data_IF_530226508405
#
_entry.id   IF_530226508405
#
_cell.length_a   1.000
_cell.length_b   1.000
_cell.length_c   1.000
_cell.angle_alpha   90.00
_cell.angle_beta   90.00
_cell.angle_gamma   90.00
#
_symmetry.space_group_name_H-M   'P 1'
#
loop_
_entity.id
_entity.type
_entity.pdbx_description
1 polymer ?
#
# COMPACT_ATOMS: atom_id res chain seq x y z
N UNK A 1 -57.36 -52.08 23.63
CA UNK A 1 -55.84 -51.35 23.87
C UNK A 1 -56.18 -50.35 22.12
N UNK A 2 -56.43 -49.10 22.32
CA UNK A 2 -56.08 -48.33 20.91
C UNK A 2 -54.50 -47.70 20.50
N UNK A 3 -54.40 -47.68 19.71
CA UNK A 3 -53.08 -47.14 19.11
C UNK A 3 -52.99 -46.06 19.56
N UNK A 4 -51.41 -45.79 20.56
CA UNK A 4 -51.10 -44.26 20.89
C UNK A 4 -51.10 -43.52 19.62
N UNK A 5 -51.87 -42.31 19.80
CA UNK A 5 -51.87 -41.36 18.98
C UNK A 5 -50.75 -40.33 18.48
N UNK A 6 -50.19 -40.54 17.40
CA UNK A 6 -48.60 -39.82 17.24
C UNK A 6 -49.16 -38.54 16.80
N UNK A 7 -50.35 -37.68 16.98
CA UNK A 7 -50.67 -36.52 16.49
C UNK A 7 -50.29 -35.65 18.15
N UNK A 8 -49.88 -34.58 17.16
CA UNK A 8 -49.11 -33.75 18.33
C UNK A 8 -50.81 -33.27 19.56
N UNK A 9 -51.58 -32.63 19.30
CA UNK A 9 -52.71 -32.42 19.67
C UNK A 9 -53.15 -33.70 20.89
N UNK A 10 -53.47 -34.42 20.49
CA UNK A 10 -54.29 -35.61 21.39
C UNK A 10 -52.56 -36.05 22.23
N UNK A 11 -51.78 -36.31 21.66
CA UNK A 11 -50.06 -36.66 22.60
C UNK A 11 -49.73 -35.46 23.85
N UNK A 12 -50.33 -33.88 23.24
CA UNK A 12 -50.02 -32.76 24.43
C UNK A 12 -51.08 -33.28 25.49
N UNK A 13 -52.72 -33.35 24.82
CA UNK A 13 -53.42 -33.99 26.23
C UNK A 13 -52.92 -34.87 26.66
N UNK A 14 -52.43 -35.85 26.79
CA UNK A 14 -52.36 -37.00 27.32
C UNK A 14 -51.09 -36.64 28.51
N UNK A 15 -50.21 -35.74 27.58
CA UNK A 15 -48.84 -35.62 28.56
C UNK A 15 -49.51 -34.61 30.22
N UNK A 16 -50.34 -33.90 29.84
CA UNK A 16 -50.90 -32.91 30.82
C UNK A 16 -52.18 -33.66 31.23
N UNK A 17 -52.56 -34.76 31.25
CA UNK A 17 -53.62 -35.42 32.07
C UNK A 17 -52.64 -36.31 33.00
N UNK A 18 -51.42 -36.58 32.73
CA UNK A 18 -50.54 -38.03 32.92
C UNK A 18 -50.86 -39.11 33.01
N UNK A 19 -51.62 -39.45 32.09
CA UNK A 19 -52.14 -40.66 30.99
C UNK A 19 -50.33 -41.04 30.80
N UNK A 20 -50.18 -42.50 31.21
CA UNK A 20 -49.11 -43.28 30.70
C UNK A 20 -49.42 -43.34 29.68
N UNK A 21 -48.34 -43.56 29.00
CA UNK A 21 -47.63 -43.46 27.29
C UNK A 21 -47.02 -44.72 27.16
N UNK A 22 -47.08 -45.98 26.84
CA UNK A 22 -46.27 -47.11 27.03
C UNK A 22 -45.47 -47.42 25.51
N UNK A 23 -45.96 -46.18 24.56
CA UNK A 23 -45.15 -46.42 23.75
C UNK A 23 -44.12 -45.53 23.46
N UNK A 24 -43.81 -44.85 24.42
CA UNK A 24 -42.33 -43.70 25.04
C UNK A 24 -41.47 -44.35 26.05
N UNK A 25 -40.33 -43.82 25.77
CA UNK A 25 -39.74 -44.48 27.13
C UNK A 25 -39.84 -43.03 28.30
N UNK A 26 -40.26 -44.03 29.65
CA UNK A 26 -40.53 -43.05 30.75
C UNK A 26 -39.94 -42.21 31.01
N UNK A 27 -38.79 -42.08 31.18
CA UNK A 27 -37.74 -40.78 30.92
C UNK A 27 -38.04 -39.75 30.06
N UNK A 28 -38.27 -39.88 29.25
CA UNK A 28 -38.70 -39.09 27.67
C UNK A 28 -40.15 -38.49 27.73
N UNK A 29 -40.95 -39.29 28.54
CA UNK A 29 -42.41 -38.67 28.75
C UNK A 29 -42.12 -38.30 29.69
N UNK A 30 -41.63 -38.57 31.08
CA UNK A 30 -41.09 -37.29 31.91
C UNK A 30 -40.55 -36.47 31.78
N UNK A 31 -39.70 -36.61 30.68
CA UNK A 31 -39.27 -34.51 29.91
C UNK A 31 -40.13 -34.17 29.55
N UNK A 32 -40.81 -34.96 28.40
CA UNK A 32 -41.98 -34.31 27.51
C UNK A 32 -42.93 -33.40 28.82
N UNK A 33 -42.84 -33.89 29.96
CA UNK A 33 -44.12 -33.39 30.81
C UNK A 33 -43.54 -32.31 30.74
N UNK A 34 -42.42 -32.23 31.68
CA UNK A 34 -41.76 -30.91 32.31
C UNK A 34 -41.46 -29.91 30.96
N UNK A 35 -41.53 -30.17 29.75
CA UNK A 35 -41.57 -28.91 29.12
C UNK A 35 -42.37 -28.61 28.94
N UNK A 36 -43.82 -29.66 28.77
CA UNK A 36 -45.12 -28.93 28.73
C UNK A 36 -45.74 -28.21 29.43
N UNK A 37 -45.31 -28.57 30.87
CA UNK A 37 -45.93 -27.70 32.01
C UNK A 37 -45.46 -25.79 32.11
N UNK A 38 -44.13 -25.67 31.45
CA UNK A 38 -43.10 -24.88 31.40
C UNK A 38 -42.41 -24.68 30.24
N UNK A 39 -43.32 -24.67 29.07
CA UNK A 39 -42.75 -24.15 28.19
C UNK A 39 -41.62 -23.22 27.65
N UNK A 40 -41.96 -21.80 28.50
CA UNK A 40 -41.10 -20.58 28.85
C UNK A 40 -39.52 -21.22 29.25
N UNK A 41 -39.42 -22.10 30.01
CA UNK A 41 -38.35 -22.24 30.43
C UNK A 41 -37.86 -23.10 29.79
N UNK A 42 -38.07 -23.60 28.70
CA UNK A 42 -37.97 -25.00 27.73
C UNK A 42 -36.58 -24.38 26.91
N UNK A 43 -35.29 -25.06 26.56
CA UNK A 43 -34.35 -25.14 25.54
C UNK A 43 -34.67 -25.71 23.99
N UNK A 44 -34.08 -25.09 23.15
CA UNK A 44 -34.10 -25.79 22.14
C UNK A 44 -32.91 -27.31 22.17
N UNK A 45 -32.48 -27.45 22.57
CA UNK A 45 -31.26 -28.84 23.17
C UNK A 45 -32.09 -29.44 24.26
N UNK A 46 -33.19 -29.34 24.83
CA UNK A 46 -34.09 -30.35 25.54
C UNK A 46 -35.18 -31.10 24.89
N UNK A 47 -35.54 -30.03 23.92
CA UNK A 47 -36.20 -30.27 22.80
C UNK A 47 -35.91 -31.75 21.60
N UNK A 48 -34.90 -30.86 21.38
CA UNK A 48 -34.19 -32.15 20.27
C UNK A 48 -33.88 -33.65 20.59
N UNK A 49 -33.51 -33.74 22.08
CA UNK A 49 -33.12 -34.51 22.56
C UNK A 49 -34.44 -35.85 22.79
N UNK A 50 -35.62 -35.28 22.24
CA UNK A 50 -36.73 -35.93 22.53
C UNK A 50 -37.37 -36.84 21.08
N UNK A 51 -38.02 -37.84 21.17
CA UNK A 51 -38.72 -38.54 20.04
C UNK A 51 -39.55 -37.57 19.24
N UNK A 52 -39.37 -37.40 18.13
CA UNK A 52 -40.03 -36.66 16.93
C UNK A 52 -41.69 -36.41 17.69
N UNK A 53 -42.09 -37.07 18.00
CA UNK A 53 -43.57 -36.96 18.34
C UNK A 53 -43.90 -36.95 19.70
N UNK A 54 -43.07 -36.55 20.99
CA UNK A 54 -43.27 -36.01 21.71
C UNK A 54 -42.60 -34.27 21.78
N UNK A 55 -41.39 -33.93 20.92
CA UNK A 55 -41.15 -32.67 20.38
C UNK A 55 -42.15 -31.83 19.84
N UNK A 56 -42.74 -32.71 18.82
CA UNK A 56 -43.99 -32.08 18.31
C UNK A 56 -45.37 -31.67 18.76
N UNK A 57 -45.44 -32.14 20.33
CA UNK A 57 -46.56 -31.94 21.29
C UNK A 57 -46.32 -30.98 22.23
N UNK A 58 -44.41 -31.03 22.60
CA UNK A 58 -44.06 -29.65 23.28
C UNK A 58 -44.51 -28.09 21.99
N UNK A 59 -43.76 -28.27 20.81
CA UNK A 59 -44.24 -27.34 20.05
C UNK A 59 -45.47 -26.81 19.93
N UNK A 60 -46.34 -27.96 19.99
CA UNK A 60 -47.91 -27.48 20.16
C UNK A 60 -48.09 -27.26 21.51
N UNK A 61 -47.79 -27.29 22.56
CA UNK A 61 -47.65 -26.37 24.02
C UNK A 61 -47.24 -24.88 23.35
N UNK A 62 -46.02 -24.96 22.83
CA UNK A 62 -45.75 -23.40 23.04
C UNK A 62 -47.06 -22.81 22.04
N UNK A 63 -47.42 -23.32 21.06
CA UNK A 63 -48.19 -22.19 20.25
C UNK A 63 -49.84 -21.98 20.66
N UNK A 64 -49.99 -23.28 21.89
CA UNK A 64 -51.31 -22.52 22.59
C UNK A 64 -51.34 -21.65 23.53
N UNK A 65 -49.69 -21.92 24.21
CA UNK A 65 -49.37 -20.76 24.99
C UNK A 65 -48.76 -19.37 24.70
N UNK A 66 -49.04 -19.62 23.05
CA UNK A 66 -48.45 -17.92 22.61
C UNK A 66 -46.85 -17.60 22.70
N UNK A 67 -45.89 -18.98 23.18
CA UNK A 67 -44.58 -18.88 23.02
C UNK A 67 -43.80 -18.68 21.92
N UNK A 68 -43.24 -17.87 21.72
CA UNK A 68 -42.66 -17.39 19.70
C UNK A 68 -40.97 -17.99 20.24
N UNK A 69 -40.81 -18.27 21.40
CA UNK A 69 -38.89 -17.93 21.42
C UNK A 69 -38.52 -19.65 21.10
N UNK A 70 -38.74 -21.12 21.62
CA UNK A 70 -38.73 -22.18 21.68
C UNK A 70 -39.04 -22.49 20.29
N UNK A 71 -40.22 -23.06 19.20
CA UNK A 71 -40.22 -22.43 18.00
C UNK A 71 -39.36 -21.74 17.07
N UNK A 72 -39.23 -20.22 17.17
CA UNK A 72 -38.19 -19.71 16.86
C UNK A 72 -36.65 -20.32 16.42
N UNK A 73 -35.46 -20.81 17.95
CA UNK A 73 -34.98 -21.30 18.10
C UNK A 73 -34.91 -22.74 17.59
N UNK A 74 -35.70 -23.89 17.36
CA UNK A 74 -35.73 -24.84 16.84
C UNK A 74 -35.75 -24.97 15.55
N UNK A 75 -36.56 -23.55 14.99
CA UNK A 75 -36.28 -23.54 13.03
C UNK A 75 -34.96 -23.53 12.35
N UNK A 76 -34.48 -23.50 13.38
CA UNK A 76 -32.90 -23.80 12.99
C UNK A 76 -32.13 -25.09 13.13
N UNK A 77 -33.20 -25.49 13.73
CA UNK A 77 -32.26 -27.07 14.13
C UNK A 77 -31.94 -27.77 13.11
N UNK A 78 -30.99 -28.90 13.39
CA UNK A 78 -30.05 -29.37 12.01
C UNK A 78 -31.22 -30.73 12.55
N UNK A 79 -31.69 -31.07 13.34
CA UNK A 79 -33.00 -32.19 12.97
C UNK A 79 -34.14 -31.72 12.41
N UNK A 80 -34.14 -31.82 10.81
CA UNK A 80 -34.51 -31.63 9.67
C UNK A 80 -36.54 -31.76 10.02
N UNK A 81 -36.77 -33.07 10.73
CA UNK A 81 -38.54 -32.97 10.93
C UNK A 81 -38.85 -31.80 12.08
N UNK A 82 -37.98 -31.95 12.90
CA UNK A 82 -37.99 -30.73 13.79
C UNK A 82 -38.31 -29.17 13.48
N UNK A 83 -37.37 -28.90 12.80
CA UNK A 83 -37.12 -27.69 11.95
C UNK A 83 -38.85 -27.49 11.49
N UNK A 84 -38.75 -28.60 10.61
CA UNK A 84 -40.24 -28.05 9.69
C UNK A 84 -41.49 -28.21 10.45
N UNK A 85 -41.47 -28.63 11.99
CA UNK A 85 -42.92 -28.69 12.85
C UNK A 85 -42.51 -27.05 13.50
N UNK A 86 -41.29 -27.05 13.43
CA UNK A 86 -41.30 -25.62 14.31
C UNK A 86 -41.40 -24.27 13.50
N UNK A 87 -41.09 -24.41 12.52
CA UNK A 87 -41.97 -23.38 11.26
C UNK A 87 -43.10 -23.42 10.84
N UNK A 88 -43.77 -24.53 10.88
CA UNK A 88 -45.26 -24.89 11.15
C UNK A 88 -45.93 -24.28 12.60
N UNK A 89 -45.16 -24.27 13.10
CA UNK A 89 -46.13 -23.76 14.73
C UNK A 89 -45.75 -22.49 14.62
N UNK A 90 -44.80 -21.65 14.35
CA UNK A 90 -44.48 -20.13 13.95
C UNK A 90 -45.28 -19.82 12.64
N UNK A 91 -46.21 -20.31 11.76
CA UNK A 91 -46.80 -19.93 10.82
C UNK A 91 -48.37 -19.85 12.01
N UNK A 92 -48.51 -20.68 12.32
CA UNK A 92 -49.91 -20.98 13.39
C UNK A 92 -49.56 -19.46 14.49
N UNK A 93 -48.57 -19.22 14.66
CA UNK A 93 -48.76 -18.03 15.65
C UNK A 93 -48.69 -16.98 15.35
N UNK A 94 -48.28 -16.77 14.29
CA UNK A 94 -48.24 -15.55 13.26
C UNK A 94 -49.59 -15.70 12.79
N UNK A 95 -50.39 -16.89 12.62
CA UNK A 95 -52.26 -16.84 12.04
C UNK A 95 -52.93 -16.80 13.31
N UNK A 96 -52.09 -16.54 14.40
CA UNK A 96 -53.01 -16.29 15.76
C UNK A 96 -52.77 -15.12 16.45
N UNK A 97 -52.18 -13.83 15.29
CA UNK A 97 -52.03 -12.50 15.71
C UNK A 97 -50.74 -12.50 16.41
N UNK A 98 -50.08 -13.47 17.16
CA UNK A 98 -49.03 -13.44 18.10
C UNK A 98 -47.62 -13.22 17.14
N UNK A 99 -46.92 -12.29 16.71
CA UNK A 99 -46.08 -11.46 16.17
C UNK A 99 -44.64 -11.79 16.99
N UNK A 100 -43.59 -12.45 16.49
CA UNK A 100 -42.64 -12.31 16.75
C UNK A 100 -41.97 -10.97 16.60
N UNK A 101 -41.49 -10.41 17.76
CA UNK A 101 -40.56 -9.30 17.86
C UNK A 101 -39.70 -9.43 16.84
N UNK A 102 -39.76 -8.82 15.41
CA UNK A 102 -38.58 -8.71 14.66
C UNK A 102 -37.26 -8.55 15.27
N UNK A 103 -36.39 -9.58 15.40
CA UNK A 103 -35.11 -9.36 15.52
C UNK A 103 -34.32 -8.56 14.49
N UNK A 104 -33.48 -7.46 15.30
CA UNK A 104 -32.73 -6.37 14.91
C UNK A 104 -32.22 -7.14 13.63
N UNK A 105 -31.94 -6.84 12.20
CA UNK A 105 -31.14 -7.64 11.36
C UNK A 105 -30.22 -6.67 11.49
N UNK A 106 -29.22 -7.92 12.05
CA UNK A 106 -27.78 -7.43 12.12
C UNK A 106 -27.09 -6.97 10.66
N UNK A 107 -27.20 -5.50 10.61
CA UNK A 107 -26.25 -4.87 9.84
C UNK A 107 -24.83 -5.74 8.82
N UNK A 108 -25.19 -5.59 7.72
CA UNK A 108 -24.41 -6.38 7.07
C UNK A 108 -22.78 -5.46 7.38
N UNK A 109 -21.94 -6.40 8.07
CA UNK A 109 -20.82 -5.84 8.33
C UNK A 109 -19.90 -4.46 7.07
N UNK A 110 -19.99 -2.93 7.16
CA UNK A 110 -19.87 -2.32 6.65
C UNK A 110 -18.65 -3.08 5.47
N UNK A 111 -19.06 -2.48 3.91
CA UNK A 111 -17.81 -3.80 3.43
C UNK A 111 -16.66 -2.52 3.61
N UNK A 112 -15.39 -3.03 3.81
CA UNK A 112 -13.95 -2.61 4.07
C UNK A 112 -14.10 -1.72 2.91
N UNK A 113 -13.84 0.05 3.51
CA UNK A 113 -13.93 0.68 2.04
C UNK A 113 -12.68 0.30 1.33
N UNK A 114 -13.18 0.33 0.25
CA UNK A 114 -12.22 0.31 -1.04
C UNK A 114 -10.87 1.37 -1.21
N UNK A 115 -9.67 0.95 -0.79
CA UNK A 115 -8.98 1.75 -0.89
C UNK A 115 -8.17 1.41 -2.35
N UNK A 116 -8.69 2.56 -3.07
CA UNK A 116 -8.01 2.40 -4.25
C UNK A 116 -6.16 2.57 -3.73
N UNK A 117 -5.33 2.09 -5.14
CA UNK A 117 -3.89 2.03 -4.80
C UNK A 117 -3.13 3.30 -4.91
N UNK A 118 -2.55 3.98 -4.18
CA UNK A 118 -1.84 5.21 -4.51
C UNK A 118 -0.52 4.85 -4.58
N UNK A 119 0.02 5.59 -5.87
CA UNK A 119 1.41 5.24 -6.30
C UNK A 119 2.45 6.42 -6.05
N UNK A 120 3.80 6.26 -5.66
CA UNK A 120 5.34 6.71 -5.83
C UNK A 120 5.81 6.51 -7.14
N UNK A 121 6.65 7.10 -7.78
CA UNK A 121 7.64 7.16 -8.85
C UNK A 121 8.91 7.26 -8.03
N UNK A 122 9.92 6.01 -8.54
CA UNK A 122 11.06 6.76 -8.27
C UNK A 122 11.54 8.02 -8.06
N UNK A 123 12.42 8.34 -7.09
CA UNK A 123 13.02 9.54 -7.12
C UNK A 123 14.22 9.63 -7.74
N UNK A 124 14.01 11.12 -8.51
CA UNK A 124 15.64 11.53 -9.81
C UNK A 124 16.62 11.80 -8.87
N UNK A 125 17.90 11.66 -9.28
CA UNK A 125 19.00 12.78 -9.36
C UNK A 125 18.99 13.53 -8.41
N UNK A 126 17.98 14.70 -8.60
CA UNK A 126 17.56 16.29 -8.05
C UNK A 126 16.58 15.74 -7.31
N UNK A 127 16.51 14.91 -6.44
CA UNK A 127 15.26 14.68 -5.33
C UNK A 127 13.92 14.87 -6.01
N UNK A 128 13.46 15.14 -7.31
CA UNK A 128 11.92 14.96 -7.58
C UNK A 128 11.38 13.63 -7.67
N UNK A 129 10.03 13.51 -7.21
CA UNK A 129 9.61 12.10 -7.76
C UNK A 129 7.46 12.65 -7.86
N UNK A 130 7.30 11.62 -8.55
CA UNK A 130 5.64 12.14 -8.39
C UNK A 130 5.10 11.32 -7.69
N UNK A 131 3.64 11.81 -7.19
CA UNK A 131 2.90 10.88 -6.55
C UNK A 131 1.53 11.05 -6.52
N UNK A 132 0.80 9.85 -6.79
CA UNK A 132 -0.90 10.01 -7.56
C UNK A 132 -1.38 9.46 -6.16
N UNK A 133 -1.91 10.16 -5.70
CA UNK A 133 -3.33 9.86 -4.64
C UNK A 133 -4.19 9.59 -5.08
N UNK A 134 -5.23 9.02 -4.73
CA UNK A 134 -6.80 8.36 -4.82
C UNK A 134 -7.67 8.57 -3.65
N UNK A 135 -8.53 9.50 -4.02
CA UNK A 135 -9.86 9.44 -3.51
C UNK A 135 -11.71 9.28 -4.15
N UNK A 136 -12.07 8.46 -3.24
CA UNK A 136 -13.35 8.20 -3.69
C UNK A 136 -14.67 9.23 -3.46
N UNK A 137 -15.26 9.80 -4.31
CA UNK A 137 -15.71 10.46 -4.46
C UNK A 137 -17.29 10.36 -5.50
N UNK A 138 -18.61 11.40 -4.74
CA UNK A 138 -19.65 11.01 -5.19
C UNK A 138 -19.61 10.66 -6.70
N UNK A 139 -19.91 9.25 -7.09
CA UNK A 139 -19.96 9.30 -8.86
C UNK A 139 -18.53 9.04 -9.68
N UNK A 140 -17.02 8.95 -8.99
CA UNK A 140 -16.31 8.88 -9.71
C UNK A 140 -14.90 8.57 -8.66
N UNK A 141 -13.37 9.13 -9.27
CA UNK A 141 -12.70 8.97 -8.23
C UNK A 141 -11.83 10.25 -8.49
N UNK A 142 -11.37 11.10 -7.71
CA UNK A 142 -10.62 12.03 -7.22
C UNK A 142 -8.88 11.25 -7.60
N UNK A 143 -8.02 12.09 -8.59
CA UNK A 143 -6.72 11.70 -8.66
C UNK A 143 -6.34 12.78 -8.55
N UNK A 144 -5.28 12.60 -7.46
CA UNK A 144 -4.15 13.60 -7.64
C UNK A 144 -2.74 13.70 -7.90
N UNK A 145 -2.42 14.05 -8.43
CA UNK A 145 -1.23 14.24 -9.58
C UNK A 145 -0.28 15.00 -9.00
N UNK A 146 0.69 14.54 -8.32
CA UNK A 146 1.97 15.90 -7.62
C UNK A 146 3.39 15.79 -7.97
N UNK A 147 3.95 16.51 -7.96
CA UNK A 147 5.30 16.66 -8.54
C UNK A 147 5.68 17.31 -7.69
N UNK A 148 6.43 16.22 -6.64
CA UNK A 148 7.77 17.34 -5.55
C UNK A 148 8.87 17.11 -5.37
N UNK A 149 9.79 18.07 -5.15
CA UNK A 149 11.12 17.60 -4.80
C UNK A 149 11.34 17.73 -3.09
N UNK A 150 12.19 17.33 -3.03
CA UNK A 150 13.27 17.43 -1.73
C UNK A 150 13.68 18.36 -1.01
N UNK A 151 13.83 19.20 -1.63
CA UNK A 151 14.81 20.98 -1.43
C UNK A 151 13.73 21.64 -1.75
N UNK A 152 12.55 21.56 -2.27
CA UNK A 152 11.75 22.62 -2.78
C UNK A 152 10.10 22.46 -1.72
N UNK A 153 9.95 21.14 -1.74
CA UNK A 153 8.33 20.86 -1.76
C UNK A 153 7.61 20.51 -2.86
N UNK A 154 6.01 20.80 -2.71
CA UNK A 154 5.25 20.32 -3.59
C UNK A 154 5.32 21.33 -4.89
N UNK A 155 5.76 21.00 -6.40
CA UNK A 155 6.26 21.76 -7.70
C UNK A 155 5.29 22.15 -8.17
N UNK A 156 4.28 20.83 -8.72
CA UNK A 156 3.09 20.65 -9.31
C UNK A 156 2.29 19.79 -9.04
N UNK A 157 1.19 20.23 -8.70
CA UNK A 157 -0.21 19.38 -8.47
C UNK A 157 -1.59 19.45 -9.80
N UNK A 158 -1.95 18.53 -9.87
CA UNK A 158 -2.97 18.55 -10.83
C UNK A 158 -4.06 17.54 -10.28
N UNK A 159 -5.40 18.24 -10.40
CA UNK A 159 -6.53 17.14 -9.47
C UNK A 159 -7.27 16.98 -11.03
N UNK A 160 -7.87 15.45 -10.84
CA UNK A 160 -8.45 15.26 -12.52
C UNK A 160 -9.69 14.59 -11.43
N UNK A 161 -10.95 14.31 -11.83
CA UNK A 161 -12.39 13.32 -12.26
C UNK A 161 -12.23 12.35 -12.93
N UNK A 162 -11.88 11.15 -12.45
CA UNK A 162 -11.92 10.07 -13.47
C UNK A 162 -12.65 8.96 -12.90
N UNK A 163 -12.94 7.91 -14.20
CA UNK A 163 -13.69 6.82 -13.73
C UNK A 163 -12.70 5.94 -13.11
N UNK A 164 -13.15 4.57 -11.75
CA UNK A 164 -12.58 3.76 -11.50
C UNK A 164 -11.61 2.83 -12.45
N UNK A 165 -11.48 2.76 -13.49
CA UNK A 165 -11.39 1.89 -14.39
C UNK A 165 -9.95 2.30 -15.66
N UNK A 166 -10.26 3.73 -15.54
CA UNK A 166 -9.18 4.62 -16.15
C UNK A 166 -7.91 5.03 -14.93
N UNK A 167 -8.09 5.35 -13.90
CA UNK A 167 -7.55 4.64 -12.71
C UNK A 167 -6.73 3.71 -12.44
N UNK A 168 -7.07 2.50 -12.44
CA UNK A 168 -6.79 1.10 -12.53
C UNK A 168 -5.96 1.30 -13.74
N UNK A 169 -6.11 1.80 -14.44
CA UNK A 169 -5.51 1.80 -15.89
C UNK A 169 -4.03 2.58 -16.01
N UNK A 170 -4.55 3.70 -15.54
CA UNK A 170 -2.90 4.47 -15.25
C UNK A 170 -2.17 4.13 -14.19
N UNK A 171 -2.53 3.45 -13.06
CA UNK A 171 -1.84 2.74 -12.16
C UNK A 171 -1.07 1.80 -12.71
N UNK A 172 -1.68 1.07 -13.27
CA UNK A 172 -1.25 -0.09 -13.86
C UNK A 172 0.32 0.01 -15.15
N UNK A 173 -0.41 0.59 -15.36
CA UNK A 173 0.72 1.43 -16.61
C UNK A 173 2.00 1.96 -15.96
N UNK A 174 1.87 2.45 -15.07
CA UNK A 174 3.34 3.11 -14.22
C UNK A 174 4.09 1.68 -13.50
N UNK A 175 3.01 0.93 -12.94
CA UNK A 175 3.92 -0.20 -12.15
C UNK A 175 4.54 -1.43 -13.04
N UNK A 176 3.64 -1.38 -14.82
CA UNK A 176 4.43 -2.45 -15.50
C UNK A 176 5.81 -1.96 -16.23
N UNK A 177 5.88 -0.49 -16.40
CA UNK A 177 6.86 0.16 -16.87
C UNK A 177 8.34 0.66 -15.90
N UNK A 178 8.04 -0.14 -14.71
CA UNK A 178 8.79 0.66 -13.82
C UNK A 178 9.17 1.87 -13.34
N UNK A 179 7.95 2.40 -12.99
CA UNK A 179 8.03 3.90 -12.77
C UNK A 179 7.74 4.28 -11.56
N UNK A 180 7.44 3.43 -10.92
CA UNK A 180 7.00 3.79 -9.44
C UNK A 180 6.45 2.31 -8.58
N UNK A 181 6.27 2.36 -7.39
CA UNK A 181 5.60 2.03 -6.58
C UNK A 181 4.12 2.34 -6.04
N UNK A 182 3.69 0.92 -5.62
CA UNK A 182 2.50 1.14 -4.94
C UNK A 182 2.36 1.01 -3.58
N UNK A 183 1.82 2.38 -2.92
CA UNK A 183 2.42 2.96 -1.59
C UNK A 183 0.57 2.93 -0.64
N UNK A 184 0.46 2.75 0.49
CA UNK A 184 -0.82 2.93 1.05
C UNK A 184 -1.08 4.20 1.05
N UNK A 185 -2.34 4.48 1.06
CA UNK A 185 -2.84 6.06 1.02
C UNK A 185 -2.63 6.64 1.97
N UNK A 186 -1.84 5.97 3.18
CA UNK A 186 -1.50 6.82 4.62
C UNK A 186 -0.14 7.31 4.20
N UNK A 187 0.42 6.28 3.71
CA UNK A 187 2.17 6.55 2.99
C UNK A 187 2.16 7.95 2.09
N UNK A 188 1.20 8.12 0.75
CA UNK A 188 1.22 8.75 -0.03
C UNK A 188 0.25 10.62 0.66
N UNK A 189 -0.19 10.08 1.25
CA UNK A 189 -0.86 11.42 2.72
C UNK A 189 0.34 11.44 3.40
N UNK A 190 1.02 10.55 3.79
CA UNK A 190 2.22 11.40 4.78
C UNK A 190 3.55 12.08 3.77
N UNK A 191 3.70 11.73 2.57
CA UNK A 191 4.82 12.12 1.35
C UNK A 191 3.97 13.81 1.21
N UNK A 192 2.53 13.51 0.89
CA UNK A 192 2.09 15.26 0.65
C UNK A 192 2.37 15.87 1.92
N UNK A 193 2.08 15.48 3.34
CA UNK A 193 2.09 16.07 4.13
C UNK A 193 3.71 16.63 4.24
N UNK A 194 5.05 15.83 3.98
CA UNK A 194 6.34 16.28 3.85
C UNK A 194 6.87 17.22 3.10
N UNK A 195 5.81 17.56 1.19
CA UNK A 195 6.23 17.60 0.77
C UNK A 195 5.73 19.74 1.08
N UNK A 196 4.57 19.37 1.52
CA UNK A 196 4.02 20.94 2.18
C UNK A 196 5.00 21.20 2.73
N UNK A 197 4.80 20.78 3.86
CA UNK A 197 5.85 21.42 5.01
C UNK A 197 7.10 22.07 4.71
N UNK A 198 7.70 20.87 3.40
CA UNK A 198 9.08 21.91 2.80
C UNK A 198 8.55 23.04 2.01
N UNK A 199 7.79 23.24 1.24
CA UNK A 199 7.18 24.36 0.78
C UNK A 199 7.03 25.49 1.72
N UNK A 200 6.67 25.51 3.10
CA UNK A 200 6.60 26.49 4.15
C UNK A 200 7.56 26.84 4.36
N UNK A 201 8.68 25.92 4.79
CA UNK A 201 9.95 25.84 5.70
C UNK A 201 10.89 26.70 4.64
N UNK A 202 10.93 26.59 3.34
CA UNK A 202 11.63 26.94 2.19
C UNK A 202 11.58 28.39 1.78
N UNK A 203 9.27 28.79 1.80
CA UNK A 203 8.90 29.95 1.71
C UNK A 203 8.44 29.69 -0.45
N UNK A 204 8.25 28.30 -0.73
CA UNK A 204 8.42 27.86 -1.98
C UNK A 204 7.04 28.14 -1.57
N UNK A 205 6.23 28.48 -2.49
CA UNK A 205 4.59 29.34 -2.83
C UNK A 205 3.94 27.84 -3.26
N UNK A 206 2.83 27.80 -2.60
CA UNK A 206 2.27 26.46 -3.03
C UNK A 206 1.67 27.07 -4.24
N UNK A 207 1.65 25.60 -5.44
CA UNK A 207 0.63 25.50 -6.39
C UNK A 207 -0.97 25.64 -6.31
N UNK A 208 -1.64 25.94 -7.44
CA UNK A 208 -2.51 25.78 -7.51
C UNK A 208 -3.11 25.02 -6.91
N UNK A 209 -4.87 25.44 -6.17
CA UNK A 209 -5.51 23.84 -5.14
C UNK A 209 -4.44 23.13 -4.12
N UNK A 210 -3.19 23.00 -3.69
CA UNK A 210 -2.25 22.25 -2.99
C UNK A 210 -3.30 22.49 -1.83
N UNK A 211 -3.49 23.66 -1.22
CA UNK A 211 -4.49 23.99 0.01
C UNK A 211 -5.58 22.91 -0.13
N UNK A 212 -6.41 23.43 -0.94
CA UNK A 212 -7.67 22.41 -0.77
C UNK A 212 -7.20 20.88 -1.14
N UNK A 213 -6.69 20.45 -1.85
CA UNK A 213 -6.34 18.79 -1.47
C UNK A 213 -5.64 18.45 -0.05
N UNK A 214 -4.82 19.09 0.16
CA UNK A 214 -4.30 19.10 1.56
C UNK A 214 -5.72 18.83 2.12
N UNK A 215 -6.59 19.84 2.31
CA UNK A 215 -8.14 19.84 3.01
C UNK A 215 -8.77 18.32 3.16
N UNK A 216 -8.62 18.13 1.69
CA UNK A 216 -10.08 16.83 0.62
C UNK A 216 -8.80 16.13 0.72
N UNK A 217 -7.83 15.70 1.75
CA UNK A 217 -6.89 14.57 2.05
C UNK A 217 -6.99 14.53 3.71
N UNK A 218 -7.18 15.11 3.86
CA UNK A 218 -7.00 15.44 5.73
C UNK A 218 -5.85 15.18 6.38
N UNK A 219 -4.81 16.20 5.27
CA UNK A 219 -3.57 16.34 5.33
C UNK A 219 -3.63 17.23 5.96
N UNK A 220 -2.08 17.42 6.91
CA UNK A 220 -1.74 18.64 7.37
C UNK A 220 -0.05 18.50 7.31
N UNK A 221 0.66 19.90 7.22
CA UNK A 221 2.33 19.88 7.13
C UNK A 221 2.87 19.01 7.80
N UNK A 222 3.94 18.29 7.72
CA UNK A 222 4.21 17.54 8.69
C UNK A 222 5.76 18.24 8.77
N UNK A 223 6.08 19.27 10.34
CA UNK A 223 7.15 20.15 10.14
C UNK A 223 8.43 18.89 10.16
N UNK A 224 7.95 17.98 11.38
CA UNK A 224 9.39 17.31 11.02
C UNK A 224 9.06 16.00 11.08
N UNK A 225 9.97 15.38 9.64
CA UNK A 225 9.38 14.01 9.35
C UNK A 225 10.60 13.01 9.93
N UNK A 226 9.89 12.25 10.07
CA UNK A 226 10.17 10.87 11.16
C UNK A 226 11.88 10.44 10.90
N UNK A 227 12.78 10.29 11.57
CA UNK A 227 14.31 9.97 11.69
C UNK A 227 13.97 8.74 11.08
N UNK A 228 15.48 8.41 10.01
CA UNK A 228 15.75 7.00 9.97
C UNK A 228 16.28 5.99 10.66
N UNK A 229 16.11 4.90 10.77
CA UNK A 229 16.08 4.11 12.12
C UNK A 229 17.57 4.28 12.10
N UNK A 230 18.03 3.50 13.10
CA UNK A 230 19.88 3.94 13.60
C UNK A 230 20.20 3.08 12.69
N UNK A 231 21.79 3.10 12.38
CA UNK A 231 22.92 2.35 11.64
C UNK A 231 22.81 0.73 12.38
N UNK A 232 22.95 -0.27 11.61
CA UNK A 232 23.50 -1.59 11.93
C UNK A 232 24.95 -2.16 11.66
N UNK A 233 25.32 -2.93 11.79
CA UNK A 233 26.51 -3.29 12.04
C UNK A 233 27.17 -4.24 10.55
N UNK A 234 25.79 -4.37 9.56
CA UNK A 234 26.07 -4.88 8.59
C UNK A 234 26.15 -3.08 7.59
N UNK A 235 26.03 -2.08 7.79
CA UNK A 235 26.03 -1.63 6.88
C UNK A 235 27.34 -0.95 6.91
N UNK A 236 28.14 -1.35 7.30
CA UNK A 236 29.63 -1.08 7.20
C UNK A 236 30.15 -1.78 5.73
N UNK A 237 29.76 -3.16 5.78
CA UNK A 237 29.73 -3.46 4.65
C UNK A 237 29.01 -3.54 3.19
N UNK A 238 27.83 -2.69 3.44
CA UNK A 238 26.51 -2.06 2.67
C UNK A 238 27.41 -1.17 1.90
N UNK A 239 27.88 -0.35 3.11
CA UNK A 239 27.90 1.23 2.17
C UNK A 239 29.74 0.50 1.37
N UNK A 240 30.79 -0.30 1.13
CA UNK A 240 31.40 -0.73 0.22
C UNK A 240 30.93 -0.93 -0.91
N UNK A 241 29.70 -1.48 -1.12
CA UNK A 241 28.72 -2.20 -1.70
C UNK A 241 28.41 -1.26 -2.76
N UNK A 242 28.07 0.30 -2.11
CA UNK A 242 27.34 1.05 -2.51
C UNK A 242 27.62 1.86 -4.11
N UNK A 243 28.52 1.82 -4.58
CA UNK A 243 28.81 1.68 -5.78
C UNK A 243 28.00 0.93 -7.03
N UNK A 244 27.69 -0.47 -6.66
CA UNK A 244 26.70 -1.16 -7.19
C UNK A 244 25.46 -1.26 -7.24
N UNK A 245 25.35 0.08 -6.55
CA UNK A 245 23.50 1.35 -6.46
C UNK A 245 23.56 1.53 -8.19
N UNK A 246 24.36 2.42 -8.60
CA UNK A 246 24.83 2.97 -9.85
C UNK A 246 25.10 2.06 -11.22
N UNK A 247 24.81 0.56 -10.49
CA UNK A 247 24.75 0.44 -11.60
C UNK A 247 22.74 -0.53 -12.15
N UNK A 248 22.47 0.25 -11.64
CA UNK A 248 20.30 -0.30 -11.41
C UNK A 248 20.32 0.91 -12.69
N UNK A 249 19.05 0.23 -13.57
CA UNK A 249 18.96 1.61 -14.09
C UNK A 249 17.84 2.61 -13.65
N UNK A 250 18.00 3.28 -12.14
CA UNK A 250 17.62 4.08 -12.09
C UNK A 250 17.96 5.15 -11.31
N UNK A 251 19.15 4.20 -10.97
CA UNK A 251 20.46 5.30 -10.25
C UNK A 251 21.81 5.50 -10.98
N UNK A 252 21.56 4.45 -12.28
CA UNK A 252 22.85 4.67 -13.35
C UNK A 252 23.03 6.94 -14.23
N UNK A 253 22.02 6.73 -13.72
CA UNK A 253 21.74 8.32 -14.72
C UNK A 253 21.92 9.09 -13.39
N UNK A 254 22.19 8.72 -12.26
CA UNK A 254 22.09 10.17 -11.10
C UNK A 254 23.36 10.66 -10.84
N UNK A 255 23.71 11.78 -11.14
CA UNK A 255 24.84 12.81 -11.38
C UNK A 255 24.67 13.97 -10.18
N UNK A 256 26.04 14.52 -9.93
CA UNK A 256 25.68 15.51 -8.83
C UNK A 256 25.71 16.99 -9.42
N UNK A 257 24.59 18.02 -8.97
CA UNK A 257 24.36 18.91 -9.25
C UNK A 257 25.34 19.91 -10.29
N UNK A 258 24.67 20.19 -11.63
CA UNK A 258 25.59 21.33 -12.67
C UNK A 258 26.85 21.53 -12.25
N UNK A 259 26.39 22.40 -11.19
CA UNK A 259 27.30 23.19 -10.51
C UNK A 259 28.97 22.91 -10.14
N UNK A 260 28.73 21.24 -9.36
CA UNK A 260 29.89 20.27 -8.98
C UNK A 260 30.10 19.64 -10.35
N UNK A 261 29.50 19.14 -11.27
CA UNK A 261 30.14 18.71 -12.77
C UNK A 261 30.93 20.17 -13.50
N UNK A 262 30.24 20.90 -13.44
CA UNK A 262 31.65 21.94 -13.70
C UNK A 262 32.43 22.12 -12.98
N UNK A 263 32.52 22.84 -11.39
CA UNK A 263 33.62 22.70 -11.16
C UNK A 263 34.71 21.18 -10.81
N UNK A 264 34.06 20.30 -10.93
CA UNK A 264 35.05 19.07 -10.91
C UNK A 264 35.69 19.09 -12.24
N UNK A 265 35.53 19.14 -13.36
CA UNK A 265 35.59 19.16 -14.49
C UNK A 265 37.26 20.94 -14.99
N UNK A 266 36.47 21.58 -14.42
CA UNK A 266 37.68 22.65 -14.64
C UNK A 266 39.18 22.07 -13.59
N UNK A 267 38.78 21.60 -12.71
CA UNK A 267 40.05 21.10 -11.77
C UNK A 267 40.74 19.64 -12.53
N UNK A 268 39.71 19.01 -13.02
CA UNK A 268 40.24 17.77 -14.25
C UNK A 268 41.25 18.34 -15.05
N UNK A 269 40.73 19.57 -15.82
CA UNK A 269 41.33 19.85 -16.59
C UNK A 269 42.36 20.55 -16.76
N UNK A 270 42.14 21.53 -15.37
CA UNK A 270 43.50 22.37 -14.57
C UNK A 270 44.84 21.25 -14.55
N UNK A 271 44.58 19.74 -13.96
CA UNK A 271 45.44 19.00 -14.01
C UNK A 271 45.97 18.32 -14.79
N UNK A 272 45.12 18.00 -16.38
CA UNK A 272 45.74 17.97 -17.83
C UNK A 272 47.07 19.10 -17.98
N UNK A 273 46.19 20.06 -18.29
CA UNK A 273 47.33 21.32 -18.82
C UNK A 273 48.30 21.67 -17.77
N UNK A 274 48.40 20.59 -16.57
CA UNK A 274 50.04 21.06 -15.57
C UNK A 274 51.34 20.90 -16.56
N UNK A 275 52.24 21.72 -16.61
CA UNK A 275 53.62 21.02 -17.09
C UNK A 275 54.45 20.08 -16.21
N UNK A 276 53.89 19.89 -15.44
CA UNK A 276 54.38 18.36 -14.55
C UNK A 276 54.57 16.71 -15.15
N UNK A 277 56.03 16.62 -15.68
CA UNK A 277 55.86 15.24 -16.03
C UNK A 277 55.45 14.34 -15.24
N UNK A 278 54.23 14.05 -14.93
CA UNK A 278 53.65 12.76 -14.32
C UNK A 278 53.30 11.64 -15.25
N UNK A 279 53.43 10.45 -14.92
CA UNK A 279 53.30 8.90 -15.52
C UNK A 279 51.50 9.02 -15.56
N UNK A 280 50.91 7.94 -16.06
CA UNK A 280 49.93 7.70 -16.73
C UNK A 280 49.23 7.37 -15.49
N UNK A 281 49.72 6.74 -14.76
CA UNK A 281 49.54 6.15 -13.55
C UNK A 281 49.05 7.28 -12.32
N UNK A 282 49.61 7.69 -12.08
CA UNK A 282 50.54 8.80 -11.67
C UNK A 282 49.40 10.26 -11.43
N UNK A 283 49.05 10.42 -12.77
CA UNK A 283 47.81 11.08 -13.10
C UNK A 283 46.26 10.65 -12.81
N UNK A 284 46.28 9.29 -13.27
CA UNK A 284 44.97 8.74 -12.68
C UNK A 284 44.30 8.51 -11.29
N UNK A 285 45.82 8.12 -10.88
CA UNK A 285 45.83 8.52 -8.88
C UNK A 285 45.69 9.91 -8.70
N UNK A 286 45.69 10.79 -9.31
CA UNK A 286 44.88 12.88 -8.52
C UNK A 286 44.39 12.47 -8.97
N UNK A 287 43.68 11.80 -10.07
CA UNK A 287 42.44 12.29 -10.71
C UNK A 287 41.10 11.30 -9.55
N UNK A 288 41.43 10.57 -9.40
CA UNK A 288 40.54 9.72 -8.60
C UNK A 288 40.84 10.18 -7.19
N UNK A 289 41.93 11.11 -6.51
CA UNK A 289 41.80 11.65 -5.24
C UNK A 289 41.25 13.04 -5.37
N UNK A 290 41.28 13.64 -6.21
CA UNK A 290 40.33 14.80 -6.78
C UNK A 290 38.79 14.49 -6.95
N UNK A 291 38.12 13.13 -7.33
CA UNK A 291 37.09 12.86 -7.38
C UNK A 291 36.52 12.51 -5.70
N UNK A 292 37.15 11.86 -5.08
CA UNK A 292 37.19 11.80 -3.54
C UNK A 292 36.67 12.66 -2.62
N UNK A 293 38.06 14.00 -3.32
CA UNK A 293 37.78 15.05 -2.47
C UNK A 293 36.90 15.88 -2.63
N UNK A 294 35.83 15.75 -4.09
CA UNK A 294 34.89 16.59 -4.71
C UNK A 294 33.58 16.42 -3.72
N UNK A 295 33.66 14.46 -3.90
CA UNK A 295 32.35 14.18 -3.30
C UNK A 295 32.22 14.05 -1.48
N UNK A 296 33.81 14.09 -0.75
CA UNK A 296 33.42 14.85 0.34
C UNK A 296 33.25 15.97 0.52
N UNK A 297 33.51 16.74 -0.36
CA UNK A 297 33.56 18.11 0.44
C UNK A 297 31.77 18.83 -0.22
N UNK A 298 31.04 17.83 -0.91
CA UNK A 298 29.75 18.16 -1.43
C UNK A 298 28.89 17.65 -0.44
N UNK A 299 28.76 16.35 0.02
CA UNK A 299 28.17 15.59 1.37
C UNK A 299 28.53 16.01 2.38
N UNK A 300 27.90 17.15 2.81
CA UNK A 300 27.88 18.21 3.92
C UNK A 300 26.70 17.35 4.93
N UNK A 301 26.53 17.84 6.22
CA UNK A 301 25.59 17.26 7.01
C UNK A 301 23.96 16.87 6.34
N UNK A 302 23.64 18.35 5.61
CA UNK A 302 22.74 18.53 5.09
C UNK A 302 22.32 17.83 4.16
N UNK A 303 22.98 17.58 3.48
CA UNK A 303 23.16 16.83 2.02
C UNK A 303 23.10 15.55 2.16
N UNK A 304 23.87 15.11 3.35
CA UNK A 304 24.28 13.46 3.41
C UNK A 304 22.73 13.05 4.09
N UNK A 305 21.94 13.79 4.71
CA UNK A 305 20.60 13.72 5.43
C UNK A 305 19.58 13.58 3.48
N UNK A 306 19.77 14.55 3.35
CA UNK A 306 18.46 14.33 1.76
C UNK A 306 19.06 13.54 0.96
N UNK A 307 20.09 12.80 0.09
CA UNK A 307 20.93 11.45 -0.27
C UNK A 307 20.41 10.63 0.41
N UNK A 308 20.30 10.19 1.93
CA UNK A 308 19.97 9.82 2.91
C UNK A 308 18.37 9.29 2.43
N UNK A 309 17.33 10.25 2.57
CA UNK A 309 15.94 9.69 2.41
C UNK A 309 16.17 9.77 1.26
N UNK A 310 16.46 10.12 0.36
CA UNK A 310 16.58 9.45 -1.41
C UNK A 310 16.65 8.23 -1.92
N UNK A 311 17.90 7.49 -1.07
CA UNK A 311 18.52 6.24 -0.97
C UNK A 311 17.45 5.31 -0.13
N UNK A 312 16.51 5.85 1.20
CA UNK A 312 15.77 4.78 1.75
C UNK A 312 14.75 5.01 0.59
N UNK A 313 14.06 5.95 0.32
CA UNK A 313 12.82 5.54 -0.75
C UNK A 313 13.15 4.55 -1.93
N UNK A 314 14.84 4.53 -2.63
CA UNK A 314 15.24 3.80 -3.16
C UNK A 314 15.14 2.23 -2.90
N UNK A 315 15.31 2.39 -1.57
CA UNK A 315 15.61 1.00 -0.81
C UNK A 315 13.75 0.05 -0.86
N UNK A 316 12.69 1.02 -0.72
CA UNK A 316 11.49 0.67 -0.44
C UNK A 316 10.67 0.04 -2.16
N UNK A 317 11.42 0.96 -3.30
CA UNK A 317 11.40 0.56 -4.05
C UNK A 317 11.69 -0.94 -4.86
N UNK A 318 12.86 -1.06 -4.25
CA UNK A 318 13.67 -1.96 -4.54
C UNK A 318 13.40 -3.65 -3.96
N UNK A 319 12.37 -3.17 -2.53
CA UNK A 319 11.69 -4.40 -1.75
C UNK A 319 10.45 -5.08 -2.75
N UNK A 320 9.69 -3.68 -3.40
CA UNK A 320 8.64 -3.38 -4.33
C UNK A 320 8.74 -4.40 -5.34
N UNK A 321 10.09 -4.38 -5.82
CA UNK A 321 10.53 -4.80 -6.95
C UNK A 321 11.12 -6.72 -7.04
N UNK A 322 11.30 -7.19 -6.05
CA UNK A 322 12.00 -8.16 -5.19
C UNK A 322 13.61 -7.98 -5.51
N UNK A 323 14.08 -7.02 -5.01
CA UNK A 323 15.49 -6.50 -5.62
C UNK A 323 15.76 -6.58 -4.16
N UNK A 324 15.91 -7.38 -2.78
CA UNK A 324 16.43 -7.13 -1.51
C UNK A 324 17.81 -7.11 -1.35
N UNK A 325 18.81 -7.56 -2.64
CA UNK A 325 20.29 -7.13 -1.98
C UNK A 325 20.53 -5.59 -2.27
N UNK A 326 19.70 -5.31 -3.60
CA UNK A 326 19.77 -3.40 -3.56
C UNK A 326 19.36 -2.68 -2.86
N UNK A 327 18.16 -3.28 -2.15
CA UNK A 327 17.58 -2.80 -0.82
C UNK A 327 18.23 -2.57 -0.16
N UNK A 328 19.38 -3.99 0.83
CA UNK A 328 19.83 -4.14 1.51
C UNK A 328 20.75 -2.56 1.74
N UNK A 329 21.60 -2.84 0.30
CA UNK A 329 22.62 -1.96 0.02
C UNK A 329 21.81 -0.41 0.11
N UNK A 330 20.87 -0.28 -0.49
CA UNK A 330 20.57 1.32 -0.37
C UNK A 330 20.06 1.69 1.17
N UNK A 331 19.75 0.89 2.28
CA UNK A 331 19.62 0.85 3.46
C UNK A 331 20.72 1.58 4.27
N UNK A 332 21.76 0.44 3.90
CA UNK A 332 22.92 0.55 4.77
C UNK A 332 23.64 1.70 4.52
N UNK A 333 23.89 2.15 3.12
CA UNK A 333 24.24 3.44 2.92
C UNK A 333 23.20 4.80 3.56
N UNK A 334 22.17 5.15 3.44
CA UNK A 334 20.97 5.37 4.07
C UNK A 334 21.54 5.78 5.06
N UNK A 335 21.03 4.86 5.88
CA UNK A 335 21.11 5.42 7.72
C UNK A 335 22.78 5.55 7.94
N UNK A 336 23.81 5.01 7.50
CA UNK A 336 25.31 5.62 7.72
C UNK A 336 25.30 7.15 7.06
N UNK A 337 24.62 7.55 5.84
CA UNK A 337 24.94 9.10 5.36
C UNK A 337 23.99 9.94 6.26
N UNK A 338 22.23 9.73 6.72
CA UNK A 338 21.56 9.84 7.62
C UNK A 338 22.84 10.59 9.31
N UNK A 339 23.32 9.04 9.95
CA UNK A 339 23.61 9.64 11.07
C UNK A 339 25.18 10.32 11.10
N UNK A 340 25.54 10.37 10.09
CA UNK A 340 27.34 10.73 10.07
C UNK A 340 27.93 9.74 10.14
N UNK A 341 28.25 8.95 9.65
CA UNK A 341 28.95 8.03 10.16
C UNK A 341 30.12 8.58 8.80
N UNK A 342 31.35 9.11 9.21
CA UNK A 342 32.83 9.37 7.77
C UNK A 342 32.77 8.46 7.18
N UNK A 343 33.45 7.17 8.09
CA UNK A 343 34.40 6.19 7.96
C UNK A 343 33.98 4.42 7.84
N UNK A 344 33.67 3.72 7.00
CA UNK A 344 34.40 3.93 5.42
C UNK A 344 33.61 5.05 5.11
N UNK A 345 33.81 5.69 3.81
CA UNK A 345 32.67 6.87 3.35
C UNK A 345 32.67 6.13 1.67
N UNK A 346 31.30 6.90 1.67
CA UNK A 346 30.11 6.18 1.04
C UNK A 346 30.97 6.05 -0.61
N UNK A 347 30.82 4.55 -0.77
CA UNK A 347 31.33 4.45 -2.34
C UNK A 347 29.85 4.44 -3.69
N UNK A 348 29.03 4.60 -2.93
CA UNK A 348 27.69 4.97 -3.85
C UNK A 348 28.56 6.85 -3.82
N UNK A 349 28.62 7.80 -3.16
CA UNK A 349 28.56 9.09 -2.82
C UNK A 349 30.22 9.55 -3.41
N UNK A 350 31.37 8.60 -4.01
CA UNK A 350 32.46 8.72 -4.15
C UNK A 350 32.05 8.43 -5.81
N UNK A 351 31.45 6.95 -6.09
CA UNK A 351 30.81 6.52 -7.79
C UNK A 351 30.03 7.81 -8.24
N UNK A 352 29.04 8.67 -7.62
CA UNK A 352 28.29 9.44 -8.25
C UNK A 352 29.33 10.49 -8.69
N UNK A 353 30.45 10.70 -8.11
CA UNK A 353 31.23 11.96 -8.86
C UNK A 353 32.28 11.15 -9.84
N UNK A 354 32.47 10.06 -9.20
CA UNK A 354 33.64 9.44 -10.63
C UNK A 354 32.79 9.37 -11.78
N UNK A 355 31.78 9.13 -11.87
CA UNK A 355 30.97 8.98 -13.17
C UNK A 355 31.06 10.61 -14.15
N UNK A 356 31.53 11.64 -13.55
CA UNK A 356 31.94 12.72 -14.43
C UNK A 356 32.56 12.62 -15.38
N UNK A 357 33.54 12.00 -14.91
CA UNK A 357 35.14 12.03 -15.16
C UNK A 357 35.13 10.68 -16.24
N UNK A 358 33.94 9.65 -16.29
CA UNK A 358 34.26 9.08 -17.20
C UNK A 358 33.37 9.56 -18.40
N UNK A 359 32.29 9.87 -18.34
CA UNK A 359 31.50 10.85 -19.69
C UNK A 359 32.59 11.61 -19.89
N UNK A 360 33.23 12.60 -19.14
CA UNK A 360 34.17 13.31 -19.93
C UNK A 360 34.83 12.86 -20.92
N UNK A 361 35.62 11.56 -20.54
CA UNK A 361 36.85 10.86 -21.27
C UNK A 361 35.89 10.80 -22.32
N UNK A 362 34.99 10.22 -22.61
CA UNK A 362 34.15 9.51 -23.69
C UNK A 362 33.36 10.41 -24.52
N UNK A 363 33.11 11.64 -24.21
CA UNK A 363 32.97 12.98 -24.85
C UNK A 363 34.11 13.19 -25.42
N UNK A 364 35.55 13.38 -25.15
CA UNK A 364 36.66 13.57 -25.94
C UNK A 364 36.81 12.45 -26.94
N UNK A 365 37.25 11.34 -26.77
CA UNK A 365 37.10 10.41 -27.53
C UNK A 365 36.04 10.62 -28.89
N UNK A 366 34.65 10.68 -28.28
CA UNK A 366 33.99 10.71 -29.44
C UNK A 366 34.32 12.12 -30.17
N UNK A 367 34.90 13.23 -29.76
CA UNK A 367 34.85 14.34 -30.37
C UNK A 367 36.21 14.36 -31.52
N UNK A 368 37.37 13.43 -30.80
CA UNK A 368 38.42 13.15 -31.29
C UNK A 368 38.42 12.00 -32.36
N UNK A 369 37.03 11.04 -32.39
CA UNK A 369 37.00 10.65 -33.38
C UNK A 369 36.03 11.01 -34.64
N UNK A 370 35.09 12.37 -34.30
CA UNK A 370 34.58 12.82 -35.12
C UNK A 370 35.43 14.29 -35.77
N UNK A 371 36.66 14.27 -35.27
CA UNK A 371 37.45 15.98 -35.72
C UNK A 371 38.85 15.16 -36.25
N UNK A 372 38.41 13.69 -37.40
CA UNK A 372 38.87 13.50 -38.53
C UNK A 372 38.40 13.21 -39.48
N UNK A 373 39.18 14.69 -40.37
CA UNK A 373 38.08 14.81 -41.87
C UNK A 373 38.21 14.00 -43.11
N UNK A 374 37.54 12.97 -42.92
CA UNK A 374 37.07 12.23 -44.53
C UNK A 374 36.86 13.27 -44.98
N UNK A 375 38.23 13.24 -46.05
CA UNK A 375 38.12 14.70 -46.95
C UNK A 375 36.69 13.49 -48.56
N UNK A 376 35.58 14.67 -48.35
CA UNK A 376 34.99 14.50 -49.50
C UNK A 376 33.39 13.53 -49.36
N UNK A 377 32.64 14.22 -49.17
CA UNK A 377 31.08 13.80 -49.55
C UNK A 377 30.21 15.24 -49.14
N UNK A 378 29.21 15.62 -50.63
CA UNK A 378 28.96 16.94 -50.17
C UNK A 378 27.20 16.52 -49.78
N UNK A 379 27.05 17.70 -48.92
CA UNK A 379 25.49 17.23 -48.11
C UNK A 379 23.91 16.83 -48.99
N UNK A 380 23.43 15.86 -48.42
CA UNK A 380 21.93 16.54 -48.33
C UNK A 380 20.62 16.93 -47.84
N UNK A 381 19.64 17.24 -48.57
CA UNK A 381 18.75 18.16 -48.04
C UNK A 381 18.06 17.82 -46.82
N UNK A 382 17.13 18.58 -46.09
CA UNK A 382 16.76 18.22 -44.97
C UNK A 382 15.10 18.01 -45.44
N UNK A 383 14.66 16.92 -44.64
CA UNK A 383 13.54 16.49 -44.82
C UNK A 383 12.32 16.80 -43.37
N UNK A 384 11.44 17.55 -43.71
CA UNK A 384 10.65 18.37 -42.88
C UNK A 384 9.62 17.05 -42.18
N UNK A 385 9.89 16.90 -40.67
CA UNK A 385 8.96 16.14 -39.96
C UNK A 385 8.03 16.79 -39.05
N UNK A 386 6.91 16.27 -39.72
CA UNK A 386 5.28 16.65 -39.22
C UNK A 386 5.11 16.27 -37.86
N UNK A 387 5.25 17.55 -36.95
CA UNK A 387 4.90 17.58 -35.41
C UNK A 387 2.87 17.55 -35.63
N UNK A 388 2.47 16.46 -35.00
CA UNK A 388 1.01 15.99 -34.33
C UNK A 388 0.73 16.25 -32.85
N UNK A 389 -0.10 16.28 -32.51
CA UNK A 389 -0.33 17.17 -31.33
C UNK A 389 -0.77 16.03 -30.46
N UNK A 390 -0.38 15.89 -29.07
CA UNK A 390 -1.46 15.17 -27.72
C UNK A 390 0.34 14.69 -27.08
N UNK A 391 0.77 15.47 -26.14
CA UNK A 391 1.95 15.25 -25.65
C UNK A 391 1.08 15.02 -24.14
N UNK A 392 1.41 13.50 -23.88
CA UNK A 392 1.45 12.89 -22.17
C UNK A 392 2.75 13.73 -21.89
N UNK A 393 3.02 14.51 -21.01
CA UNK A 393 3.61 15.00 -20.46
C UNK A 393 4.49 13.51 -18.86
N UNK A 394 5.00 13.02 -19.49
CA UNK A 394 5.34 12.04 -18.95
C UNK A 394 7.06 12.08 -18.71
N UNK A 395 8.16 12.34 -17.22
CA UNK A 395 9.41 12.40 -17.25
C UNK A 395 10.47 11.56 -18.01
#
# INVERSE_FOLDING_TARGET
>A
MSPASTEPRPLLDALRAGTPLPAFPEADVARARRLVDDVGAASSADVEALPEALAGAVLEAAVLAGQVALPEALSGSSVKPLAKAAKKALYRLRSRGVTPPEAPKAAPPAAAPETLPTLVTVVSSTGQYGLLLTRVVRGGVELLQVIASDEQGVLELTRTEQSRGDIRRILKHGLQNGFGMEVSREEGARLLAEAAALNLRTRTPFPPDLEAALRHHGVQPLHEPEPLPAPEPDDVRRVLEGDQLHATPELAEWMPPDAEVRGLMEQVQAMAASPLTLTGAQRQEQVQQRVRDAARAFFTPEVRQRYARRLWRMAAFFDATQRAPQADIARGEARRLFHGLDEPFSRFAETLFAKVVVLAAAGAQAQAAQGTPAAGEPPAAPTHERRSPGGLILP
#
